data_IF_123745036788
#
_entry.id   IF_123745036788
#
_cell.length_a   1.000
_cell.length_b   1.000
_cell.length_c   1.000
_cell.angle_alpha   90.00
_cell.angle_beta   90.00
_cell.angle_gamma   90.00
#
_symmetry.space_group_name_H-M   'P 1'
#
loop_
_entity.id
_entity.type
_entity.pdbx_description
1 polymer ?
#
# COMPACT_ATOMS: atom_id res chain seq x y z
N UNK A 1 10.60 7.13 3.14
CA UNK A 1 11.00 6.09 2.00
C UNK A 1 11.99 5.19 2.25
N UNK A 2 11.94 4.06 1.46
CA UNK A 2 13.10 3.10 1.78
C UNK A 2 13.37 2.74 -0.08
N UNK A 3 14.23 1.98 -0.15
CA UNK A 3 14.91 1.33 -1.55
C UNK A 3 14.03 -0.11 -1.89
N UNK A 4 13.30 -0.36 -3.02
CA UNK A 4 12.63 -1.55 -3.13
C UNK A 4 13.89 -3.17 -2.58
N UNK A 5 15.18 -2.78 -2.97
CA UNK A 5 16.30 -3.69 -2.84
C UNK A 5 16.03 -4.98 -1.33
N UNK A 6 15.05 -4.14 -0.73
CA UNK A 6 14.73 -4.66 0.55
C UNK A 6 14.00 -5.28 0.79
N UNK A 7 13.19 -5.41 -0.24
CA UNK A 7 12.71 -6.48 -1.01
C UNK A 7 13.04 -7.30 -1.92
N UNK A 8 13.82 -6.69 -2.97
CA UNK A 8 14.21 -7.47 -3.89
C UNK A 8 15.43 -8.80 -3.76
N UNK A 9 16.22 -8.33 -3.05
CA UNK A 9 17.93 -8.96 -2.53
C UNK A 9 17.30 -10.45 -1.92
N UNK A 10 15.92 -10.41 -1.40
CA UNK A 10 15.72 -11.73 -0.87
C UNK A 10 14.75 -13.00 -2.29
N UNK A 11 14.37 -12.07 -3.59
CA UNK A 11 14.11 -13.13 -4.73
C UNK A 11 15.16 -13.91 -5.44
N UNK A 12 16.48 -13.45 -5.51
CA UNK A 12 17.65 -14.46 -6.26
C UNK A 12 17.66 -15.76 -5.35
N UNK A 13 17.38 -15.50 -4.62
CA UNK A 13 17.68 -17.11 -3.41
C UNK A 13 16.49 -18.11 -4.18
N UNK A 14 14.87 -17.47 -4.01
CA UNK A 14 13.78 -18.27 -3.69
C UNK A 14 13.66 -18.74 -5.39
N UNK A 15 14.23 -17.42 -6.14
CA UNK A 15 14.31 -18.19 -7.86
C UNK A 15 14.79 -19.65 -7.92
N UNK A 16 16.18 -19.14 -7.45
CA UNK A 16 17.01 -20.45 -7.67
C UNK A 16 16.39 -22.03 -6.87
N UNK A 17 15.78 -22.14 -5.39
CA UNK A 17 15.29 -22.96 -4.77
C UNK A 17 13.95 -23.34 -5.00
N UNK A 18 13.47 -22.60 -6.64
CA UNK A 18 11.88 -22.95 -7.13
C UNK A 18 12.29 -23.54 -8.13
N UNK A 19 13.58 -23.01 -8.69
CA UNK A 19 14.21 -23.20 -10.27
C UNK A 19 14.35 -24.82 -9.83
N UNK A 20 15.04 -24.80 -8.92
CA UNK A 20 16.12 -26.35 -8.89
C UNK A 20 15.21 -27.64 -8.48
N UNK A 21 13.95 -26.93 -7.65
CA UNK A 21 12.56 -28.04 -7.30
C UNK A 21 12.30 -28.55 -8.26
N UNK A 22 12.30 -27.39 -9.48
CA UNK A 22 10.86 -27.96 -10.85
C UNK A 22 12.30 -28.18 -11.93
N UNK A 23 13.38 -28.47 -11.58
CA UNK A 23 14.23 -28.68 -12.72
C UNK A 23 14.35 -28.10 -13.89
N UNK A 24 14.30 -26.59 -13.36
CA UNK A 24 14.58 -25.63 -14.40
C UNK A 24 15.78 -24.67 -14.18
N UNK A 25 16.34 -24.55 -15.61
CA UNK A 25 17.31 -23.18 -15.68
C UNK A 25 16.91 -21.47 -15.92
N UNK A 26 17.15 -21.11 -14.57
CA UNK A 26 16.43 -19.51 -14.78
C UNK A 26 17.67 -18.62 -14.73
N UNK A 27 17.98 -17.53 -15.37
CA UNK A 27 18.71 -16.14 -15.36
C UNK A 27 17.52 -15.65 -14.74
N UNK A 28 18.15 -15.07 -13.31
CA UNK A 28 17.47 -13.78 -12.95
C UNK A 28 17.94 -12.71 -12.36
N UNK A 29 17.46 -11.85 -13.37
CA UNK A 29 18.37 -10.09 -13.19
C UNK A 29 17.55 -9.16 -13.05
N UNK A 30 17.93 -8.48 -11.69
CA UNK A 30 17.50 -7.23 -10.68
C UNK A 30 17.62 -5.81 -11.58
N UNK A 31 16.95 -4.91 -11.84
CA UNK A 31 17.57 -3.43 -12.43
C UNK A 31 16.63 -2.48 -11.41
N UNK A 32 17.12 -1.52 -11.38
CA UNK A 32 16.45 -0.39 -10.73
C UNK A 32 15.76 -0.52 -9.13
N UNK A 33 16.79 -1.55 -8.55
CA UNK A 33 16.22 -1.69 -6.84
C UNK A 33 16.47 -0.41 -6.31
N UNK A 34 17.28 0.71 -6.48
CA UNK A 34 17.25 1.84 -5.41
C UNK A 34 15.82 2.46 -5.99
N UNK A 35 15.17 2.01 -6.60
CA UNK A 35 14.32 3.10 -6.50
C UNK A 35 13.16 2.76 -5.21
N UNK A 36 13.08 4.40 -4.57
CA UNK A 36 12.54 4.55 -3.53
C UNK A 36 10.63 3.72 -3.08
N UNK A 37 10.14 3.77 -2.14
CA UNK A 37 8.58 3.49 -2.00
C UNK A 37 8.19 3.60 -0.66
N UNK A 38 7.31 4.21 -0.15
CA UNK A 38 6.63 4.18 0.89
C UNK A 38 7.01 2.85 1.57
N UNK A 39 7.14 3.09 3.29
CA UNK A 39 7.22 1.62 4.34
C UNK A 39 5.93 0.78 3.93
N UNK A 40 4.73 1.45 4.13
CA UNK A 40 3.39 1.13 4.26
C UNK A 40 2.96 0.23 2.63
N UNK A 41 3.65 0.50 1.88
CA UNK A 41 3.32 0.04 0.11
C UNK A 41 4.13 -1.03 0.25
N UNK A 42 5.48 -0.76 0.84
CA UNK A 42 6.48 -1.78 0.60
C UNK A 42 6.43 -3.60 1.65
N UNK A 43 5.58 -3.08 2.56
CA UNK A 43 5.49 -4.03 3.54
C UNK A 43 4.23 -5.10 2.89
N UNK A 44 3.13 -4.19 2.19
CA UNK A 44 1.85 -4.75 1.47
C UNK A 44 2.72 -5.55 0.04
N UNK A 45 3.71 -5.24 -0.73
CA UNK A 45 4.27 -5.36 -2.08
C UNK A 45 4.72 -6.72 -2.26
N UNK A 46 5.64 -6.96 -0.88
CA UNK A 46 6.27 -8.35 -0.74
C UNK A 46 5.61 -9.57 -1.16
N UNK A 47 4.51 -9.84 -0.15
CA UNK A 47 3.88 -11.25 -1.27
C UNK A 47 3.34 -11.35 -2.28
N UNK A 48 2.50 -10.14 -2.91
CA UNK A 48 2.10 -10.05 -4.14
C UNK A 48 3.38 -10.47 -5.38
N UNK A 49 4.72 -9.37 -4.98
CA UNK A 49 5.55 -9.69 -6.23
C UNK A 49 6.54 -11.23 -5.78
N UNK A 50 6.61 -11.90 -4.46
CA UNK A 50 6.83 -13.29 -4.54
C UNK A 50 5.92 -14.56 -5.35
N UNK A 51 4.95 -13.89 -4.84
CA UNK A 51 3.76 -14.74 -5.79
C UNK A 51 3.92 -14.65 -7.23
N UNK A 52 4.14 -13.16 -8.08
CA UNK A 52 4.03 -13.18 -9.71
C UNK A 52 5.61 -13.62 -10.00
N UNK A 53 7.02 -13.67 -9.20
CA UNK A 53 7.95 -14.33 -9.69
C UNK A 53 7.78 -15.76 -9.35
N UNK A 54 7.17 -16.43 -8.72
CA UNK A 54 7.27 -18.17 -8.22
C UNK A 54 6.29 -18.27 -9.76
N UNK A 55 5.21 -17.84 -9.99
CA UNK A 55 4.78 -17.80 -11.01
C UNK A 55 5.17 -18.38 -12.52
N UNK A 56 5.94 -16.99 -12.24
CA UNK A 56 6.85 -17.04 -13.79
C UNK A 56 7.57 -18.41 -13.72
N UNK A 57 8.44 -18.17 -12.55
CA UNK A 57 9.47 -20.06 -12.45
C UNK A 57 8.67 -20.91 -13.06
N UNK A 58 7.03 -21.11 -11.78
CA UNK A 58 6.41 -22.55 -11.94
C UNK A 58 5.99 -23.10 -13.35
N UNK A 59 4.89 -21.74 -13.67
CA UNK A 59 4.58 -21.93 -14.80
C UNK A 59 4.81 -21.42 -16.00
N UNK A 60 5.75 -20.40 -15.77
CA UNK A 60 5.99 -19.27 -17.16
C UNK A 60 7.48 -20.33 -17.73
N UNK A 61 8.57 -20.12 -17.09
CA UNK A 61 9.78 -20.91 -17.78
C UNK A 61 9.39 -21.70 -17.93
N UNK A 62 9.54 -22.67 -19.27
CA UNK A 62 9.39 -23.95 -19.54
C UNK A 62 10.60 -24.83 -19.24
N UNK A 63 10.89 -26.29 -19.06
CA UNK A 63 12.09 -27.23 -19.11
C UNK A 63 13.26 -26.90 -19.85
N UNK A 64 13.75 -27.03 -19.77
CA UNK A 64 15.70 -27.03 -20.64
C UNK A 64 15.66 -27.40 -21.63
N UNK A 65 14.67 -28.74 -21.72
CA UNK A 65 15.23 -29.79 -23.02
C UNK A 65 13.64 -29.31 -23.97
N UNK A 66 12.48 -28.80 -23.38
CA UNK A 66 11.52 -27.81 -23.94
C UNK A 66 11.77 -26.57 -24.44
N UNK A 67 12.55 -25.77 -24.15
CA UNK A 67 13.02 -24.40 -24.54
C UNK A 67 14.05 -25.21 -25.66
N UNK A 68 14.95 -26.01 -25.57
CA UNK A 68 15.59 -26.55 -26.95
C UNK A 68 14.59 -26.72 -27.90
N UNK A 69 13.96 -27.35 -28.07
CA UNK A 69 12.73 -27.93 -28.65
C UNK A 69 12.35 -26.75 -29.21
N UNK A 70 11.92 -25.92 -28.60
CA UNK A 70 11.07 -24.34 -29.44
C UNK A 70 12.21 -23.60 -30.16
N UNK A 71 13.60 -23.73 -29.75
CA UNK A 71 14.84 -23.04 -30.40
C UNK A 71 15.38 -21.93 -29.33
N UNK A 72 14.57 -21.75 -28.15
CA UNK A 72 14.94 -20.75 -26.87
C UNK A 72 15.95 -21.28 -26.85
N UNK A 73 16.60 -20.14 -25.43
CA UNK A 73 17.80 -20.38 -24.96
C UNK A 73 17.68 -21.34 -24.25
N UNK A 74 18.50 -22.22 -23.76
CA UNK A 74 18.48 -23.84 -22.77
C UNK A 74 18.19 -22.70 -21.02
N UNK A 75 18.85 -21.60 -20.79
CA UNK A 75 18.49 -21.03 -19.58
C UNK A 75 17.37 -19.93 -19.93
N UNK A 76 16.36 -19.65 -19.11
CA UNK A 76 15.14 -19.16 -19.30
C UNK A 76 15.84 -17.94 -18.62
N UNK A 77 14.97 -16.63 -19.00
CA UNK A 77 15.10 -15.31 -18.43
C UNK A 77 13.99 -14.94 -17.87
N UNK A 78 14.32 -14.59 -16.45
CA UNK A 78 13.40 -13.33 -15.71
C UNK A 78 14.26 -12.54 -15.16
N UNK A 79 13.37 -11.34 -15.54
CA UNK A 79 13.70 -9.74 -14.95
C UNK A 79 12.81 -8.93 -14.16
N UNK A 80 13.12 -8.55 -12.74
CA UNK A 80 12.62 -7.95 -12.36
C UNK A 80 13.15 -6.15 -12.22
N UNK A 81 12.49 -5.54 -13.20
CA UNK A 81 13.14 -4.44 -12.80
C UNK A 81 12.27 -2.81 -12.17
N UNK A 82 12.32 -2.16 -11.61
CA UNK A 82 11.96 -0.67 -10.91
C UNK A 82 12.52 0.66 -11.80
N UNK A 83 11.52 1.24 -12.04
CA UNK A 83 11.62 2.53 -12.37
C UNK A 83 11.01 3.92 -11.72
N UNK A 84 11.10 4.73 -11.77
CA UNK A 84 10.28 5.72 -11.31
C UNK A 84 9.64 6.47 -13.08
N UNK A 85 8.75 6.26 -13.30
CA UNK A 85 7.90 7.27 -14.05
C UNK A 85 7.03 8.14 -13.63
N UNK A 86 7.69 9.45 -14.04
CA UNK A 86 7.11 11.22 -13.29
C UNK A 86 7.14 10.64 -12.00
N UNK A 87 5.76 10.62 -11.50
CA UNK A 87 5.19 10.40 -10.18
C UNK A 87 5.23 8.85 -9.72
N UNK A 88 4.87 8.07 -10.29
CA UNK A 88 4.41 6.50 -10.19
C UNK A 88 6.22 6.00 -10.28
N UNK A 89 5.92 4.88 -9.48
CA UNK A 89 6.43 4.12 -9.20
C UNK A 89 5.92 2.39 -10.28
N UNK A 90 7.06 2.32 -11.20
CA UNK A 90 6.29 0.96 -12.07
C UNK A 90 7.66 -0.09 -11.59
N UNK A 91 7.03 -0.90 -11.58
CA UNK A 91 7.71 -2.25 -11.69
C UNK A 91 7.36 -2.96 -12.65
N UNK A 92 8.12 -4.08 -13.23
CA UNK A 92 8.06 -4.98 -14.57
C UNK A 92 8.71 -6.31 -13.77
N UNK A 93 8.19 -7.31 -14.05
CA UNK A 93 8.39 -8.81 -13.84
C UNK A 93 8.00 -9.28 -15.38
N UNK A 94 9.20 -9.95 -15.83
CA UNK A 94 9.34 -10.03 -17.38
C UNK A 94 10.04 -11.52 -17.27
N UNK A 95 9.15 -12.40 -17.86
CA UNK A 95 9.61 -13.79 -18.63
C UNK A 95 9.87 -14.19 -20.04
N UNK A 96 10.71 -15.10 -20.33
CA UNK A 96 10.74 -15.46 -21.30
C UNK A 96 10.54 -16.85 -21.89
N UNK A 97 9.00 -16.72 -21.45
CA UNK A 97 8.69 -18.39 -20.83
C UNK A 97 7.74 -18.60 -22.12
N UNK A 98 7.11 -19.67 -21.81
CA UNK A 98 5.89 -20.43 -22.71
C UNK A 98 4.40 -19.19 -23.06
N UNK A 99 4.58 -18.11 -22.62
CA UNK A 99 3.39 -17.13 -22.25
C UNK A 99 2.16 -17.61 -22.09
N UNK A 100 1.43 -16.78 -21.76
CA UNK A 100 0.13 -17.10 -21.64
C UNK A 100 -1.23 -17.53 -22.85
N UNK A 101 -1.87 -18.27 -22.88
CA UNK A 101 -2.36 -19.29 -24.15
C UNK A 101 -3.89 -18.76 -24.10
N UNK A 102 -4.35 -17.51 -24.74
CA UNK A 102 -5.70 -17.15 -25.19
C UNK A 102 -6.63 -18.45 -24.97
N UNK A 103 -6.64 -19.01 -26.00
CA UNK A 103 -7.94 -20.41 -26.42
C UNK A 103 -7.77 -21.18 -25.29
N UNK A 104 -6.49 -21.57 -24.86
CA UNK A 104 -7.12 -22.56 -23.51
C UNK A 104 -7.63 -21.57 -22.25
N UNK A 105 -7.70 -20.11 -22.12
CA UNK A 105 -8.43 -19.07 -21.23
C UNK A 105 -9.85 -19.19 -21.62
N UNK A 106 -9.99 -19.01 -23.15
CA UNK A 106 -11.38 -18.90 -23.28
C UNK A 106 -12.03 -20.38 -23.54
N UNK A 107 -11.68 -21.23 -23.76
CA UNK A 107 -12.34 -22.74 -23.51
C UNK A 107 -12.64 -23.11 -21.91
N UNK A 108 -11.90 -22.79 -21.04
CA UNK A 108 -11.59 -22.74 -19.42
C UNK A 108 -12.84 -21.65 -19.04
N UNK A 109 -12.85 -20.54 -19.47
CA UNK A 109 -13.90 -19.58 -18.97
C UNK A 109 -15.75 -19.77 -19.43
N UNK A 110 -15.21 -20.52 -20.84
CA UNK A 110 -16.96 -21.20 -21.20
C UNK A 110 -16.90 -22.43 -20.39
N UNK A 111 -16.37 -23.15 -20.17
CA UNK A 111 -16.63 -24.21 -19.19
C UNK A 111 -16.95 -24.20 -17.59
N UNK A 112 -16.47 -22.83 -17.21
CA UNK A 112 -16.70 -22.37 -15.94
C UNK A 112 -17.96 -21.80 -15.90
N UNK A 113 -18.66 -21.25 -16.79
CA UNK A 113 -19.66 -20.57 -16.99
C UNK A 113 -19.28 -18.72 -16.53
N UNK A 114 -17.70 -18.97 -16.45
CA UNK A 114 -17.92 -17.26 -16.24
C UNK A 114 -18.18 -16.39 -17.43
N UNK A 115 -18.09 -17.10 -18.89
CA UNK A 115 -18.28 -16.48 -20.14
C UNK A 115 -19.13 -17.30 -20.58
N UNK A 116 -20.01 -16.66 -21.35
CA UNK A 116 -21.04 -16.84 -22.70
C UNK A 116 -19.99 -17.64 -23.90
N UNK A 117 -20.09 -18.58 -24.44
CA UNK A 117 -20.37 -19.42 -25.85
C UNK A 117 -19.71 -17.71 -26.78
N UNK A 118 -20.82 -16.76 -26.89
CA UNK A 118 -21.17 -15.67 -27.64
C UNK A 118 -20.09 -14.26 -27.40
N UNK A 119 -20.07 -14.16 -25.93
CA UNK A 119 -18.97 -13.23 -25.78
C UNK A 119 -17.91 -13.55 -25.83
N UNK A 120 -17.21 -15.25 -25.48
CA UNK A 120 -16.00 -15.64 -25.83
C UNK A 120 -15.56 -15.99 -26.89
N UNK A 121 -16.56 -15.59 -28.22
CA UNK A 121 -16.36 -15.28 -29.07
C UNK A 121 -15.43 -13.96 -30.07
N UNK A 122 -16.02 -12.99 -29.23
CA UNK A 122 -15.71 -11.77 -29.26
C UNK A 122 -14.79 -11.19 -29.01
N UNK A 123 -14.46 -12.03 -27.65
CA UNK A 123 -13.51 -11.05 -26.68
C UNK A 123 -11.89 -11.34 -27.29
N UNK A 124 -11.27 -10.24 -27.01
CA UNK A 124 -10.07 -9.89 -27.40
C UNK A 124 -9.23 -10.71 -26.17
N UNK A 125 -7.64 -10.93 -26.55
CA UNK A 125 -6.56 -11.41 -26.21
C UNK A 125 -6.75 -10.97 -25.01
N UNK A 126 -6.85 -9.47 -24.70
CA UNK A 126 -6.74 -8.98 -23.09
C UNK A 126 -7.58 -8.86 -22.27
N UNK A 127 -9.40 -8.97 -22.91
CA UNK A 127 -10.35 -9.73 -22.12
C UNK A 127 -9.97 -10.94 -21.38
N UNK A 128 -9.48 -11.69 -22.30
CA UNK A 128 -9.16 -13.50 -21.75
C UNK A 128 -7.94 -13.33 -20.61
N UNK A 129 -6.93 -12.59 -21.10
CA UNK A 129 -5.88 -12.16 -20.02
C UNK A 129 -6.74 -12.05 -18.72
N UNK A 130 -7.40 -10.95 -19.40
CA UNK A 130 -7.87 -10.09 -17.73
C UNK A 130 -8.61 -10.81 -16.85
N UNK A 131 -8.97 -12.30 -17.44
CA UNK A 131 -10.13 -13.26 -16.33
C UNK A 131 -8.96 -14.01 -15.51
N UNK A 132 -7.94 -14.01 -15.58
CA UNK A 132 -6.62 -14.76 -14.61
C UNK A 132 -6.84 -13.92 -13.05
N UNK A 133 -7.31 -12.46 -13.54
CA UNK A 133 -7.43 -12.27 -12.06
C UNK A 133 -8.82 -12.06 -11.58
N UNK A 134 -9.80 -12.49 -11.80
CA UNK A 134 -11.61 -12.66 -11.77
C UNK A 134 -11.05 -14.04 -10.36
N UNK A 135 -11.82 -13.70 -9.31
CA UNK A 135 -12.02 -14.83 -8.25
C UNK A 135 -12.30 -15.88 -8.42
N UNK A 136 -11.59 -17.17 -8.32
CA UNK A 136 -12.02 -18.37 -8.80
C UNK A 136 -11.62 -18.84 -10.11
N UNK A 137 -11.07 -18.01 -10.67
CA UNK A 137 -10.38 -18.56 -12.09
C UNK A 137 -8.59 -18.87 -11.50
N UNK A 138 -8.64 -20.17 -11.83
CA UNK A 138 -6.90 -20.61 -12.20
C UNK A 138 -6.83 -20.91 -13.03
N UNK A 139 -5.70 -21.38 -14.25
CA UNK A 139 -5.54 -22.40 -15.06
C UNK A 139 -4.28 -23.59 -14.54
N UNK A 140 -4.95 -23.54 -13.44
CA UNK A 140 -4.35 -25.12 -13.53
C UNK A 140 -5.47 -26.15 -12.82
N UNK A 141 -5.55 -27.23 -13.09
CA UNK A 141 -6.64 -27.81 -13.03
C UNK A 141 -6.10 -28.95 -11.75
N UNK A 142 -5.28 -28.84 -11.18
CA UNK A 142 -4.60 -29.22 -9.68
C UNK A 142 -4.26 -27.84 -8.60
N UNK A 143 -4.97 -28.42 -7.51
CA UNK A 143 -5.49 -27.73 -6.47
C UNK A 143 -3.83 -27.95 -5.61
N UNK A 144 -2.89 -27.24 -6.34
CA UNK A 144 -1.45 -27.34 -5.63
C UNK A 144 -1.40 -27.18 -4.35
N UNK A 145 -1.26 -28.08 -3.06
CA UNK A 145 -1.55 -28.15 -1.67
C UNK A 145 0.23 -27.30 -1.02
N UNK A 146 0.40 -26.68 -2.00
CA UNK A 146 1.91 -25.75 -1.87
C UNK A 146 1.99 -24.35 -0.66
N UNK A 147 0.66 -23.88 -1.18
CA UNK A 147 0.67 -22.33 -0.58
C UNK A 147 -0.67 -22.50 0.41
N UNK A 148 -0.78 -23.13 1.57
CA UNK A 148 -2.19 -23.05 2.72
C UNK A 148 -2.55 -21.58 2.61
N UNK A 149 -2.61 -20.69 1.65
CA UNK A 149 -3.58 -19.43 1.83
C UNK A 149 -3.92 -19.40 0.23
N UNK A 150 -3.73 -20.11 -0.63
CA UNK A 150 -4.75 -19.82 -1.87
C UNK A 150 -4.62 -18.46 -2.55
N UNK A 151 -3.47 -18.15 -2.58
CA UNK A 151 -2.76 -16.96 -3.21
C UNK A 151 -3.49 -16.70 -4.67
N UNK A 152 -3.94 -16.26 -5.41
CA UNK A 152 -4.65 -16.38 -7.05
C UNK A 152 -4.00 -15.28 -7.74
N UNK A 153 -3.87 -14.66 -8.69
CA UNK A 153 -3.72 -13.38 -9.41
C UNK A 153 -4.14 -12.46 -8.86
N UNK A 154 -5.96 -13.03 -8.15
CA UNK A 154 -7.16 -12.13 -7.86
C UNK A 154 -7.03 -11.49 -6.85
N UNK A 155 -5.60 -12.35 -5.84
CA UNK A 155 -5.96 -11.64 -4.72
C UNK A 155 -4.35 -10.97 -4.63
N UNK A 156 -3.66 -11.17 -5.58
CA UNK A 156 -2.20 -9.99 -6.08
C UNK A 156 -3.72 -8.72 -6.47
N UNK A 157 -4.19 -8.65 -7.30
CA UNK A 157 -4.79 -7.63 -8.02
C UNK A 157 -5.53 -6.81 -6.90
N UNK A 158 -6.20 -7.84 -5.74
CA UNK A 158 -6.83 -6.31 -4.41
C UNK A 158 -5.89 -6.07 -3.85
N UNK A 159 -4.51 -6.68 -3.64
CA UNK A 159 -3.37 -5.81 -2.50
C UNK A 159 -2.87 -5.01 -3.07
N UNK A 160 -2.91 -4.73 -5.06
CA UNK A 160 -2.11 -4.04 -5.52
C UNK A 160 -3.17 -2.70 -5.90
N UNK A 161 -4.68 -2.63 -5.96
CA UNK A 161 -5.69 -1.45 -5.60
C UNK A 161 -5.86 -1.84 -4.54
N UNK A 162 -5.77 -2.20 -3.42
CA UNK A 162 -5.68 -1.43 -2.32
C UNK A 162 -4.36 -0.57 -1.78
N UNK A 163 -3.48 -0.44 -2.46
CA UNK A 163 -2.31 0.29 -2.49
C UNK A 163 -2.83 1.31 -3.46
N UNK A 164 -3.82 1.38 -3.56
CA UNK A 164 -4.02 2.33 -4.81
C UNK A 164 -3.23 2.44 -6.33
N UNK A 165 -2.30 1.42 -5.93
CA UNK A 165 -1.60 0.91 -7.20
C UNK A 165 -3.08 0.70 -8.93
N UNK A 166 -2.10 -0.21 -9.77
CA UNK A 166 -2.80 -0.89 -10.89
C UNK A 166 -1.99 -1.72 -11.27
N UNK A 167 -2.44 -3.11 -11.72
CA UNK A 167 -1.50 -3.95 -12.12
C UNK A 167 -2.37 -4.38 -13.45
N UNK A 168 -1.29 -4.51 -15.20
CA UNK A 168 -1.47 -4.96 -15.62
C UNK A 168 -0.63 -6.19 -16.28
N UNK A 169 -0.96 -6.96 -17.50
CA UNK A 169 0.03 -8.18 -18.25
C UNK A 169 -0.35 -7.95 -19.34
N UNK A 170 1.49 -8.34 -19.93
CA UNK A 170 0.90 -8.31 -21.35
C UNK A 170 1.42 -9.65 -21.48
N UNK A 171 1.32 -10.78 -22.57
CA UNK A 171 1.98 -12.19 -22.80
C UNK A 171 1.54 -12.52 -24.23
N UNK A 172 2.78 -13.15 -25.35
CA UNK A 172 1.90 -13.42 -25.84
C UNK A 172 2.87 -14.99 -26.15
N UNK A 173 2.32 -16.32 -26.57
CA UNK A 173 2.77 -17.23 -26.41
C UNK A 173 3.63 -17.78 -27.36
N UNK A 174 4.84 -18.24 -26.57
CA UNK A 174 6.05 -18.73 -26.52
C UNK A 174 7.11 -17.88 -26.76
N UNK A 175 6.74 -16.42 -26.10
CA UNK A 175 7.50 -15.21 -26.12
C UNK A 175 7.57 -14.30 -24.48
N UNK A 176 6.47 -15.00 -24.00
CA UNK A 176 6.86 -14.83 -22.52
C UNK A 176 5.25 -14.10 -21.99
N UNK A 177 5.59 -13.57 -20.72
CA UNK A 177 4.83 -12.32 -20.08
C UNK A 177 5.29 -11.65 -19.45
N UNK A 178 4.93 -10.70 -19.01
CA UNK A 178 5.39 -9.43 -18.29
C UNK A 178 4.08 -8.76 -17.44
N UNK A 179 4.58 -8.67 -16.44
CA UNK A 179 3.50 -8.48 -15.25
C UNK A 179 3.93 -6.61 -15.17
N UNK A 180 3.12 -5.54 -15.36
CA UNK A 180 3.50 -4.29 -15.54
C UNK A 180 2.73 -3.45 -14.02
N UNK A 181 3.38 -3.58 -12.52
CA UNK A 181 2.64 -2.65 -11.56
C UNK A 181 2.72 -1.25 -11.81
N UNK A 182 2.10 -0.47 -11.73
CA UNK A 182 1.86 1.03 -11.30
C UNK A 182 1.65 1.23 -10.18
N UNK A 183 2.11 1.86 -9.39
CA UNK A 183 1.82 2.26 -8.13
C UNK A 183 1.93 3.89 -8.01
N UNK A 184 1.08 4.93 -7.23
CA UNK A 184 1.17 5.70 -7.02
C UNK A 184 2.17 6.60 -6.47
N UNK A 185 3.30 7.97 -6.63
CA UNK A 185 4.00 8.18 -5.59
C UNK A 185 3.35 8.51 -3.96
N UNK A 186 3.75 8.43 -3.27
CA UNK A 186 3.29 8.39 -1.61
C UNK A 186 2.98 9.41 -2.15
N UNK A 187 1.56 9.37 -1.22
CA UNK A 187 0.26 10.12 -0.99
C UNK A 187 -0.42 9.83 -0.41
N UNK A 188 -0.41 10.21 1.27
CA UNK A 188 -1.69 10.13 1.86
C UNK A 188 -2.32 11.32 2.04
N UNK A 189 -3.61 11.81 1.07
CA UNK A 189 -4.56 12.89 1.46
C UNK A 189 -4.99 12.35 2.20
N UNK A 190 -5.29 13.25 3.46
CA UNK A 190 -6.24 13.01 4.76
C UNK A 190 -7.07 14.11 4.80
N UNK A 191 -8.36 13.73 5.28
CA UNK A 191 -8.85 15.25 5.63
C UNK A 191 -8.24 15.42 6.87
N UNK A 192 -8.16 16.62 7.43
CA UNK A 192 -7.56 17.46 8.89
C UNK A 192 -8.33 18.40 9.30
N UNK A 193 -8.63 18.74 10.92
CA UNK A 193 -9.27 19.64 10.93
C UNK A 193 -7.69 20.69 11.62
N UNK A 194 -7.69 21.86 10.44
CA UNK A 194 -6.53 22.83 11.19
C UNK A 194 -7.20 23.78 12.64
N UNK A 195 -6.20 23.47 13.86
CA UNK A 195 -6.97 24.45 14.81
C UNK A 195 -5.27 24.99 14.83
N UNK A 196 -5.25 26.18 16.17
CA UNK A 196 -3.98 27.05 17.14
C UNK A 196 -3.92 26.82 17.94
N UNK A 197 -2.81 26.80 17.94
CA UNK A 197 -2.13 26.30 19.66
C UNK A 197 -0.80 27.06 19.82
N UNK A 198 -1.28 28.56 20.94
CA UNK A 198 -0.13 29.67 21.16
C UNK A 198 0.21 30.32 19.88
N UNK A 199 -0.96 30.25 19.07
CA UNK A 199 -0.38 31.07 17.51
C UNK A 199 0.09 30.17 16.41
N UNK A 200 0.47 28.91 16.63
CA UNK A 200 1.18 28.40 15.94
C UNK A 200 -0.10 26.78 15.43
N UNK A 201 -0.29 26.73 13.87
CA UNK A 201 -0.83 25.98 13.33
C UNK A 201 -0.53 24.49 13.57
N UNK A 202 -1.16 23.47 14.00
CA UNK A 202 -1.48 21.94 13.84
C UNK A 202 -2.76 21.52 12.81
N UNK A 203 -2.41 20.65 12.74
CA UNK A 203 -3.52 19.63 11.91
C UNK A 203 -3.66 18.40 13.04
N UNK A 204 -5.28 18.07 13.25
CA UNK A 204 -5.72 16.90 13.75
C UNK A 204 -6.58 16.24 12.61
N UNK A 205 -6.04 14.46 12.15
CA UNK A 205 -6.86 13.96 11.44
C UNK A 205 -8.56 13.90 11.92
N UNK A 206 -9.31 14.40 11.24
CA UNK A 206 -10.75 14.64 11.23
C UNK A 206 -11.29 13.03 11.76
N UNK A 207 -10.63 11.57 11.32
CA UNK A 207 -11.24 10.43 12.09
C UNK A 207 -10.90 10.29 13.45
N UNK A 208 -9.78 11.34 13.82
CA UNK A 208 -9.97 11.55 15.22
C UNK A 208 -10.84 12.03 16.17
N UNK A 209 -11.71 13.42 15.57
CA UNK A 209 -12.05 14.22 15.97
C UNK A 209 -13.44 13.59 16.20
N UNK A 210 -14.17 13.73 17.51
CA UNK A 210 -15.47 13.61 17.65
C UNK A 210 -16.39 14.78 17.76
N UNK A 211 -15.88 15.85 18.38
CA UNK A 211 -16.61 17.06 18.67
C UNK A 211 -15.77 18.89 19.02
N UNK A 212 -16.39 19.62 18.56
CA UNK A 212 -15.39 20.88 19.11
C UNK A 212 -16.79 21.35 20.32
N UNK A 213 -15.72 21.60 21.45
CA UNK A 213 -16.88 22.19 22.44
C UNK A 213 -16.20 23.63 22.72
N UNK A 214 -16.99 24.56 23.73
CA UNK A 214 -17.02 25.33 24.57
C UNK A 214 -16.61 25.01 25.49
N UNK A 215 -15.69 25.34 26.29
CA UNK A 215 -15.43 25.25 27.82
C UNK A 215 -15.43 26.19 28.51
N UNK A 216 -16.24 26.42 29.34
CA UNK A 216 -16.00 27.34 30.84
C UNK A 216 -14.56 27.10 30.97
N UNK A 217 -13.92 28.11 32.27
CA UNK A 217 -12.58 27.79 32.81
C UNK A 217 -13.23 26.98 34.24
N UNK A 218 -14.97 27.38 34.76
CA UNK A 218 -14.56 26.36 35.88
C UNK A 218 -15.31 25.08 35.70
N UNK A 219 -15.50 24.90 34.27
CA UNK A 219 -15.77 23.27 34.17
C UNK A 219 -14.55 22.40 34.05
N UNK A 220 -13.11 22.86 34.26
CA UNK A 220 -11.83 22.59 34.17
C UNK A 220 -11.62 22.42 35.66
N UNK A 221 -11.56 21.01 35.85
CA UNK A 221 -11.11 20.25 37.16
C UNK A 221 -9.97 19.52 37.23
N UNK A 222 -8.95 19.42 38.47
CA UNK A 222 -7.87 18.79 38.25
C UNK A 222 -8.12 17.79 39.47
N UNK A 223 -8.08 16.46 38.80
CA UNK A 223 -7.50 15.23 39.69
C UNK A 223 -6.94 14.34 39.96
N UNK A 224 -6.08 14.66 40.87
CA UNK A 224 -4.79 14.40 41.11
C UNK A 224 -3.95 14.84 40.37
N UNK A 225 -2.84 14.58 39.74
CA UNK A 225 -1.92 15.40 38.47
C UNK A 225 -2.48 15.70 37.14
N UNK A 226 -3.76 15.02 36.65
CA UNK A 226 -4.12 15.20 35.80
C UNK A 226 -5.29 16.37 35.75
N UNK A 227 -5.58 17.36 34.41
CA UNK A 227 -6.38 17.91 34.10
C UNK A 227 -7.76 17.33 33.47
N UNK A 228 -8.94 17.54 33.64
CA UNK A 228 -10.04 17.13 33.25
C UNK A 228 -11.39 17.86 32.86
N UNK A 229 -12.15 17.69 32.43
CA UNK A 229 -13.29 18.67 31.98
C UNK A 229 -14.08 17.66 32.01
N UNK A 230 -15.69 18.40 32.52
CA UNK A 230 -16.74 17.75 32.63
C UNK A 230 -17.89 18.37 31.03
N UNK A 231 -17.87 17.55 30.14
CA UNK A 231 -18.40 17.48 29.42
C UNK A 231 -19.78 16.82 28.92
N UNK A 232 -20.62 17.32 29.06
CA UNK A 232 -22.43 16.60 29.25
C UNK A 232 -22.24 15.14 30.04
N UNK A 233 -21.95 15.55 31.11
CA UNK A 233 -21.79 14.35 32.32
C UNK A 233 -20.95 13.45 32.20
N UNK A 234 -19.66 13.13 31.11
CA UNK A 234 -18.47 12.67 30.96
C UNK A 234 -17.44 13.67 31.38
N UNK A 235 -16.70 12.69 32.08
CA UNK A 235 -15.39 13.37 32.48
C UNK A 235 -14.24 12.80 31.22
N UNK A 236 -13.33 13.66 30.90
CA UNK A 236 -12.78 13.92 30.14
C UNK A 236 -11.28 14.37 30.25
N UNK A 237 -10.04 13.65 30.06
CA UNK A 237 -8.64 13.83 30.18
C UNK A 237 -8.40 14.92 29.41
N UNK A 238 -8.02 16.22 29.57
CA UNK A 238 -7.81 17.36 29.20
C UNK A 238 -6.07 17.52 29.01
N UNK A 239 -5.38 17.88 27.68
CA UNK A 239 -4.41 17.66 27.29
C UNK A 239 -4.01 18.89 26.60
N UNK A 240 -3.02 20.45 27.37
CA UNK A 240 -2.65 21.32 26.63
C UNK A 240 -1.14 21.34 25.47
N UNK A 241 -1.02 20.41 25.49
CA UNK A 241 0.57 20.35 25.00
C UNK A 241 1.44 21.38 24.71
N UNK A 242 1.62 21.97 25.79
CA UNK A 242 2.29 23.08 26.07
C UNK A 242 3.98 22.44 26.12
N UNK A 243 4.04 21.14 26.14
CA UNK A 243 5.60 20.88 25.80
C UNK A 243 6.01 21.05 23.99
N UNK A 244 5.11 21.35 23.27
CA UNK A 244 5.21 21.19 21.52
C UNK A 244 5.05 22.60 21.41
N UNK A 245 3.71 23.15 21.76
CA UNK A 245 3.43 24.81 21.34
C UNK A 245 3.35 25.66 22.36
N UNK A 246 4.16 25.41 23.26
CA UNK A 246 4.42 26.66 24.57
C UNK A 246 3.26 26.64 25.50
N UNK A 247 3.05 27.76 26.68
CA UNK A 247 2.00 27.75 27.08
C UNK A 247 1.00 28.89 26.48
N UNK A 248 -0.37 28.19 26.42
CA UNK A 248 -1.23 29.05 25.82
C UNK A 248 -1.91 29.70 26.94
N UNK A 249 -2.60 30.87 26.44
CA UNK A 249 -3.44 31.81 28.03
C UNK A 249 -5.01 31.51 27.60
N UNK A 250 -5.38 31.00 26.44
CA UNK A 250 -6.64 30.73 26.10
C UNK A 250 -6.56 29.15 25.52
N UNK A 251 -7.73 28.82 26.63
CA UNK A 251 -8.23 27.40 26.94
C UNK A 251 -10.00 27.40 26.69
N UNK A 252 -10.79 27.82 25.96
CA UNK A 252 -11.96 28.07 26.03
C UNK A 252 -12.63 27.39 24.87
N UNK A 253 -11.37 27.24 23.80
CA UNK A 253 -12.14 26.05 22.80
C UNK A 253 -11.48 24.43 23.31
N UNK A 254 -12.28 23.73 22.95
CA UNK A 254 -11.65 21.90 23.27
C UNK A 254 -11.69 21.35 21.85
N UNK A 255 -11.32 20.74 21.33
CA UNK A 255 -11.40 19.33 20.60
C UNK A 255 -11.33 18.32 21.00
N UNK A 256 -12.39 17.57 21.06
CA UNK A 256 -12.77 16.45 21.54
C UNK A 256 -12.05 15.20 20.59
N UNK A 257 -11.47 14.07 21.30
CA UNK A 257 -10.67 13.05 20.45
C UNK A 257 -11.19 12.04 20.92
N UNK A 258 -11.05 11.24 20.13
CA UNK A 258 -11.01 9.65 20.04
C UNK A 258 -9.95 8.74 19.37
N UNK A 259 -9.73 7.67 20.41
CA UNK A 259 -8.76 6.68 19.49
C UNK A 259 -8.85 5.60 20.52
N UNK A 260 -9.14 4.41 19.75
CA UNK A 260 -9.10 3.08 20.12
C UNK A 260 -9.98 2.99 21.85
N UNK A 261 -11.51 3.76 21.09
CA UNK A 261 -12.34 3.63 22.20
C UNK A 261 -11.89 4.45 23.85
N UNK A 262 -10.99 4.95 23.80
CA UNK A 262 -10.43 5.79 24.93
C UNK A 262 -11.02 7.46 24.15
N UNK A 263 -11.65 8.85 24.65
CA UNK A 263 -11.82 10.07 24.64
C UNK A 263 -10.78 10.63 25.37
N UNK A 264 -10.13 11.70 24.79
CA UNK A 264 -9.63 12.77 25.67
C UNK A 264 -10.19 14.36 24.83
N UNK A 265 -9.65 15.37 25.63
CA UNK A 265 -9.78 16.35 24.87
C UNK A 265 -8.20 17.19 24.93
N UNK A 266 -7.94 18.21 23.68
CA UNK A 266 -7.13 19.28 23.96
C UNK A 266 -7.55 20.87 23.92
N UNK A 267 -7.03 21.28 24.65
CA UNK A 267 -6.98 22.94 24.43
C UNK A 267 -6.40 23.42 23.33
N UNK A 268 -7.25 24.40 22.45
CA UNK A 268 -6.96 25.22 21.56
C UNK A 268 -7.42 26.79 21.62
N UNK A 269 -6.73 27.52 20.55
CA UNK A 269 -7.10 28.85 20.75
C UNK A 269 -7.90 29.06 19.86
N UNK A 270 -7.96 28.23 18.27
CA UNK A 270 -8.84 28.18 17.18
C UNK A 270 -8.88 27.05 16.71
N UNK A 271 -10.20 27.01 16.21
CA UNK A 271 -10.58 26.04 14.76
C UNK A 271 -10.75 26.85 13.90
N UNK A 272 -9.75 26.75 12.59
CA UNK A 272 -9.58 27.33 11.21
C UNK A 272 -10.85 26.96 10.26
N UNK A 273 -10.69 25.10 10.45
CA UNK A 273 -11.71 24.30 9.97
C UNK A 273 -11.01 23.02 8.88
N UNK A 274 -11.95 22.22 8.26
CA UNK A 274 -11.99 20.94 7.69
C UNK A 274 -11.01 21.52 6.20
N UNK A 275 -9.86 20.79 5.78
CA UNK A 275 -9.22 20.90 5.02
C UNK A 275 -8.52 19.43 4.41
N UNK A 276 -8.42 18.91 3.46
CA UNK A 276 -7.71 18.24 2.92
C UNK A 276 -6.23 18.66 2.58
N UNK A 277 -5.83 17.55 2.80
CA UNK A 277 -3.92 17.87 3.13
C UNK A 277 -3.44 16.63 2.57
N UNK A 278 -1.97 16.41 1.81
CA UNK A 278 -1.16 15.79 1.65
C UNK A 278 -0.37 15.60 2.93
N UNK A 279 0.15 14.04 3.29
CA UNK A 279 0.89 14.35 4.53
C UNK A 279 2.01 13.73 4.62
N UNK A 280 3.15 14.27 4.64
CA UNK A 280 4.60 13.63 4.56
C UNK A 280 4.95 13.43 5.72
N UNK A 281 5.49 12.09 6.05
CA UNK A 281 6.43 11.41 6.90
C UNK A 281 7.54 12.16 7.26
N UNK A 282 8.04 12.49 8.36
CA UNK A 282 8.86 13.18 8.77
C UNK A 282 10.27 12.35 8.83
N UNK A 283 11.31 12.99 7.89
CA UNK A 283 12.84 12.52 7.58
C UNK A 283 13.68 11.88 8.78
N UNK A 284 14.18 10.86 8.64
CA UNK A 284 14.78 10.15 9.82
C UNK A 284 15.79 11.15 10.34
N UNK A 285 15.81 12.01 9.66
CA UNK A 285 17.17 12.72 10.28
C UNK A 285 16.65 14.00 11.61
N UNK A 286 14.97 13.91 11.69
CA UNK A 286 14.14 14.86 12.38
C UNK A 286 13.84 13.48 13.66
N UNK A 287 13.99 12.23 13.42
CA UNK A 287 13.62 11.27 14.55
C UNK A 287 12.25 11.10 14.81
N UNK A 288 11.89 10.35 15.75
CA UNK A 288 10.26 10.02 16.13
C UNK A 288 10.01 11.18 17.26
N UNK A 289 9.27 12.44 16.73
CA UNK A 289 8.61 13.30 17.62
C UNK A 289 7.20 12.56 18.54
N UNK A 290 7.19 12.16 19.83
CA UNK A 290 6.02 12.01 20.20
C UNK A 290 5.14 13.15 19.69
N UNK A 291 3.70 12.39 19.68
CA UNK A 291 2.49 14.20 19.52
C UNK A 291 2.59 13.86 17.87
N UNK A 292 3.22 13.60 16.65
CA UNK A 292 3.78 13.72 15.45
C UNK A 292 3.83 12.94 14.47
N UNK A 293 2.41 12.63 13.81
CA UNK A 293 2.77 11.81 12.64
C UNK A 293 3.23 12.31 11.41
N UNK A 294 3.08 13.41 11.28
CA UNK A 294 3.85 13.95 9.96
C UNK A 294 3.86 15.35 9.63
N UNK A 295 4.13 15.59 8.37
CA UNK A 295 4.11 17.02 8.45
C UNK A 295 3.56 17.24 6.91
N UNK A 296 2.74 18.22 6.72
CA UNK A 296 1.85 18.91 5.49
C UNK A 296 1.97 20.31 5.16
N UNK A 297 1.98 20.79 4.15
CA UNK A 297 2.15 21.99 3.76
C UNK A 297 1.21 22.46 3.13
N UNK A 298 -0.06 22.93 3.42
CA UNK A 298 -0.76 23.94 2.91
C UNK A 298 -0.82 24.43 1.75
N UNK A 299 -1.87 24.97 1.22
CA UNK A 299 -1.39 26.23 -0.36
C UNK A 299 -0.53 27.41 0.28
N UNK A 300 -0.62 28.48 1.79
CA UNK A 300 -0.18 29.53 1.67
C UNK A 300 1.38 28.60 2.00
N UNK A 301 1.79 27.23 1.84
CA UNK A 301 3.40 27.01 2.13
C UNK A 301 3.92 27.32 3.55
N UNK A 302 3.27 27.31 4.33
CA UNK A 302 3.55 27.25 5.61
C UNK A 302 3.57 25.83 6.24
N UNK A 303 4.46 25.11 7.16
CA UNK A 303 4.74 23.87 7.10
C UNK A 303 3.65 23.14 8.38
N UNK A 304 2.80 22.99 8.72
CA UNK A 304 2.27 22.26 9.55
C UNK A 304 2.31 21.17 10.34
N UNK A 305 2.68 20.90 11.47
CA UNK A 305 2.62 19.23 12.10
C UNK A 305 1.11 18.74 12.41
N UNK A 306 1.17 17.65 11.66
CA UNK A 306 -0.13 16.56 12.07
C UNK A 306 -0.20 15.77 12.98
N UNK A 307 -1.02 15.76 14.27
CA UNK A 307 -0.86 15.10 15.22
C UNK A 307 -0.95 14.02 15.28
N UNK A 308 -0.29 13.01 15.93
CA UNK A 308 -0.61 11.51 16.19
C UNK A 308 -1.42 11.25 17.69
N UNK A 309 -2.25 11.28 17.93
CA UNK A 309 -3.69 11.32 18.94
C UNK A 309 -3.07 9.97 19.51
N UNK A 310 -2.14 8.86 19.04
CA UNK A 310 -2.23 7.57 19.60
C UNK A 310 -0.72 7.92 20.26
N UNK A 311 0.12 8.78 20.12
CA UNK A 311 1.31 9.34 20.89
C UNK A 311 1.48 10.34 22.00
N UNK A 312 0.16 10.94 22.01
CA UNK A 312 -0.36 11.86 22.91
C UNK A 312 -0.85 11.37 24.48
N UNK A 313 -1.52 10.73 23.74
CA UNK A 313 -2.61 9.93 25.25
C UNK A 313 -1.42 9.12 25.93
#
# INVERSE_FOLDING_TARGET
MMPLDRIFNRFPRVVRDVAAHDGKEVEFTIEGGETELDRGMMDGLSDPLLHIVRNAVNHGIELPEAREAAGKPRRGSLRLAARRDKDNVIIEIADDGAGIDPEKIRERAVRQGTMTPEAAAVATDEDLINLLFEPGFSTTEAITDISGRGVGLDVVRKTIESLKGTIGVVSEPGRGTTFELMLPPTMAIIDVMMVQINARRCAIPVSNVVEVALARPEAIHRIGDAETVLLRDEILPMYRLEDMFGLSQRCDTLVVLQNSGRKCCIAVDTVDGQQEVVVKPLSRLAGSCRGIGGITIPGDGEVVPVLDVNTIV
#
